data_IF_656608227734
#
_entry.id   IF_656608227734
#
_cell.length_a   1.000
_cell.length_b   1.000
_cell.length_c   1.000
_cell.angle_alpha   90.00
_cell.angle_beta   90.00
_cell.angle_gamma   90.00
#
_symmetry.space_group_name_H-M   'P 1'
#
loop_
_entity.id
_entity.type
_entity.pdbx_description
1 polymer ?
#
# COMPACT_ATOMS: atom_id res chain seq x y z
N UNK A 1 -5.58 5.55 -4.19
CA UNK A 1 -3.99 6.09 -4.22
C UNK A 1 -3.33 6.06 -5.37
N UNK A 2 -2.79 4.54 -5.43
CA UNK A 2 -1.51 4.16 -6.35
C UNK A 2 -2.26 4.18 -7.60
N UNK A 3 -3.24 4.11 -7.91
CA UNK A 3 -4.24 4.02 -9.26
C UNK A 3 -4.04 5.30 -9.63
N UNK A 4 -4.14 6.26 -8.85
CA UNK A 4 -4.32 8.15 -9.18
C UNK A 4 -2.77 8.72 -9.70
N UNK A 5 -1.89 8.08 -8.81
CA UNK A 5 -0.73 8.41 -8.92
C UNK A 5 -0.29 7.59 -10.40
N UNK A 6 -0.10 6.62 -10.71
CA UNK A 6 -0.06 5.93 -12.19
C UNK A 6 -0.85 6.62 -13.09
N UNK A 7 -2.00 7.21 -13.45
CA UNK A 7 -2.71 7.57 -14.46
C UNK A 7 -2.23 9.27 -14.41
N UNK A 8 -1.91 10.04 -13.70
CA UNK A 8 -1.80 10.98 -13.34
C UNK A 8 -0.28 11.22 -14.17
N UNK A 9 0.71 10.29 -13.48
CA UNK A 9 1.72 10.18 -14.07
C UNK A 9 2.24 9.84 -15.62
N UNK A 10 1.21 9.11 -16.20
CA UNK A 10 1.62 8.70 -17.61
C UNK A 10 0.63 10.20 -18.06
N UNK A 11 -0.57 10.65 -17.94
CA UNK A 11 -1.10 11.47 -18.12
C UNK A 11 -0.68 12.84 -18.59
N UNK A 12 0.09 13.25 -17.79
CA UNK A 12 1.16 14.11 -18.01
C UNK A 12 2.05 14.18 -18.86
N UNK A 13 3.02 13.05 -18.69
CA UNK A 13 4.36 12.78 -19.48
C UNK A 13 3.83 12.64 -20.74
N UNK A 14 2.51 12.21 -21.35
CA UNK A 14 2.19 12.16 -22.91
C UNK A 14 1.13 13.22 -22.80
N UNK A 15 1.01 14.14 -22.12
CA UNK A 15 0.31 15.56 -22.74
C UNK A 15 1.07 16.02 -23.55
N UNK A 16 0.18 16.64 -24.78
CA UNK A 16 1.21 17.58 -25.23
C UNK A 16 2.49 18.74 -25.07
N UNK A 17 1.92 19.22 -23.48
CA UNK A 17 3.10 19.69 -22.61
C UNK A 17 4.21 19.48 -21.81
N UNK A 18 4.01 17.65 -21.64
CA UNK A 18 5.13 16.81 -21.22
C UNK A 18 5.36 17.22 -19.87
N UNK A 19 4.80 18.24 -19.39
CA UNK A 19 5.32 18.78 -18.04
C UNK A 19 4.47 19.72 -17.30
N UNK A 20 4.79 20.20 -16.00
CA UNK A 20 3.77 21.37 -15.44
C UNK A 20 5.18 22.50 -15.35
N UNK A 21 5.01 23.51 -15.75
CA UNK A 21 5.89 24.56 -15.72
C UNK A 21 5.16 25.96 -15.37
N UNK A 22 5.50 25.79 -13.96
CA UNK A 22 5.79 26.56 -12.94
C UNK A 22 6.38 27.97 -13.28
N UNK A 23 6.30 28.98 -13.81
CA UNK A 23 7.35 30.54 -13.82
C UNK A 23 7.48 31.04 -12.49
N UNK A 24 8.53 31.01 -12.18
CA UNK A 24 9.02 31.78 -10.51
C UNK A 24 10.28 32.51 -10.87
N UNK A 25 9.87 33.99 -10.76
CA UNK A 25 10.78 34.98 -11.53
C UNK A 25 11.25 34.54 -13.11
N UNK A 26 12.27 34.75 -12.96
CA UNK A 26 13.47 34.23 -14.14
C UNK A 26 13.69 32.74 -14.35
N UNK A 27 13.32 31.88 -14.02
CA UNK A 27 13.64 30.77 -13.82
C UNK A 27 12.43 29.42 -14.32
N UNK A 28 12.09 28.80 -14.48
CA UNK A 28 10.76 27.87 -14.98
C UNK A 28 11.06 26.87 -13.95
N UNK A 29 10.04 26.21 -13.25
CA UNK A 29 10.49 24.97 -12.89
C UNK A 29 9.24 24.37 -13.74
N UNK A 30 9.52 23.12 -14.10
CA UNK A 30 8.99 22.05 -14.93
C UNK A 30 9.16 20.56 -13.97
N UNK A 31 7.70 20.20 -13.48
CA UNK A 31 7.38 19.42 -13.02
C UNK A 31 7.29 18.24 -14.00
N UNK A 32 7.89 17.00 -14.24
CA UNK A 32 7.54 15.92 -14.80
C UNK A 32 6.19 14.80 -14.57
N UNK A 33 6.20 14.22 -14.76
CA UNK A 33 4.66 13.37 -14.76
C UNK A 33 4.68 13.03 -13.77
N UNK A 34 5.88 12.07 -12.95
CA UNK A 34 6.80 11.53 -12.00
C UNK A 34 6.09 12.20 -10.81
N UNK A 35 7.03 13.74 -10.82
CA UNK A 35 6.88 14.32 -9.37
C UNK A 35 5.46 14.93 -9.27
N UNK A 36 5.06 15.13 -10.62
CA UNK A 36 3.41 15.89 -10.41
C UNK A 36 2.49 14.49 -9.67
N UNK A 37 2.60 13.26 -10.13
CA UNK A 37 2.14 12.23 -9.47
C UNK A 37 1.66 11.83 -7.83
N UNK A 38 3.26 11.86 -7.45
CA UNK A 38 3.82 11.97 -6.50
C UNK A 38 3.20 12.74 -5.23
N UNK A 39 3.53 14.25 -6.08
CA UNK A 39 3.36 15.16 -5.05
C UNK A 39 1.38 14.81 -5.07
N UNK A 40 0.85 14.68 -5.81
CA UNK A 40 -0.69 13.90 -5.66
C UNK A 40 -1.09 13.14 -4.72
N UNK A 41 -0.15 11.97 -5.21
CA UNK A 41 -0.23 10.91 -4.31
C UNK A 41 -0.14 11.25 -2.73
N UNK A 42 1.23 12.21 -2.06
CA UNK A 42 1.14 12.72 -1.05
C UNK A 42 0.10 13.67 -0.41
N UNK A 43 -0.25 14.29 -1.41
CA UNK A 43 -1.46 15.20 -0.86
C UNK A 43 -2.88 14.32 -0.53
N UNK A 44 -2.93 13.09 -1.20
CA UNK A 44 -4.25 12.42 -1.32
C UNK A 44 -3.79 11.75 0.41
N UNK A 45 -3.04 11.25 0.32
CA UNK A 45 -2.66 10.97 1.56
C UNK A 45 -2.70 11.41 2.93
N UNK A 46 -2.25 12.36 2.96
CA UNK A 46 -2.61 13.06 4.13
C UNK A 46 -3.93 13.50 4.15
N UNK A 47 -4.87 14.08 3.10
CA UNK A 47 -6.40 14.83 3.45
C UNK A 47 -7.09 13.55 3.37
N UNK A 48 -7.70 12.41 2.77
CA UNK A 48 -8.42 11.32 2.79
C UNK A 48 -7.73 10.91 4.46
N UNK A 49 -9.63 11.75 5.15
CA UNK A 49 -9.96 10.75 6.39
C UNK A 49 -10.34 9.36 6.03
N UNK A 50 -10.11 8.51 7.31
CA UNK A 50 -10.85 7.07 7.60
C UNK A 50 -9.41 6.39 6.80
N UNK A 51 -8.56 6.26 6.40
CA UNK A 51 -7.51 5.58 5.83
C UNK A 51 -6.21 5.16 7.21
N UNK A 52 -6.84 5.29 8.41
CA UNK A 52 -6.19 4.42 9.61
C UNK A 52 -6.99 2.91 9.42
N UNK A 53 -5.48 1.85 9.05
CA UNK A 53 -6.20 0.81 8.98
C UNK A 53 -5.98 0.22 10.56
N UNK A 54 -7.40 -0.13 11.06
CA UNK A 54 -7.84 -0.50 12.01
C UNK A 54 -7.64 -2.08 12.21
N UNK A 55 -6.56 -2.66 12.98
CA UNK A 55 -6.28 -4.08 13.31
C UNK A 55 -7.64 -4.85 14.12
N UNK A 56 -9.07 -4.00 14.27
CA UNK A 56 -10.27 -4.18 14.41
C UNK A 56 -10.71 -5.79 14.12
N UNK A 57 -9.87 -6.96 14.41
CA UNK A 57 -10.40 -7.83 14.62
C UNK A 57 -9.32 -9.04 15.20
N UNK A 58 -9.54 -9.41 16.76
CA UNK A 58 -8.94 -10.06 17.61
C UNK A 58 -9.67 -11.50 17.45
N UNK A 59 -10.83 -11.46 16.21
CA UNK A 59 -11.01 -12.68 15.82
C UNK A 59 -10.68 -13.60 14.84
N UNK A 60 -10.25 -14.89 14.52
CA UNK A 60 -9.60 -15.21 13.32
C UNK A 60 -10.59 -15.02 11.98
N UNK A 61 -10.03 -14.50 10.92
CA UNK A 61 -11.05 -14.13 9.60
C UNK A 61 -10.73 -15.56 9.08
N UNK A 62 -11.96 -16.21 8.32
CA UNK A 62 -11.67 -17.12 7.76
C UNK A 62 -10.56 -17.77 6.87
N UNK A 63 -10.09 -16.95 6.28
CA UNK A 63 -9.03 -17.05 5.61
C UNK A 63 -7.38 -16.47 6.05
N UNK A 64 -7.60 -16.31 7.63
CA UNK A 64 -6.23 -16.21 8.09
C UNK A 64 -5.59 -17.70 8.57
N UNK A 65 -4.75 -17.56 8.15
CA UNK A 65 -3.29 -18.78 7.84
C UNK A 65 -2.91 -18.97 9.46
N UNK A 66 -3.37 -19.75 10.88
CA UNK A 66 -2.77 -19.75 12.18
C UNK A 66 -1.66 -20.16 11.89
N UNK A 67 -0.82 -19.59 11.99
CA UNK A 67 0.93 -20.29 12.31
C UNK A 67 0.94 -20.99 13.85
N UNK A 68 0.13 -21.64 14.34
CA UNK A 68 0.69 -22.60 15.51
C UNK A 68 1.06 -23.45 14.32
N UNK A 69 2.53 -23.13 14.89
CA UNK A 69 4.09 -24.21 14.96
C UNK A 69 2.96 -25.57 15.99
N UNK A 70 2.94 -26.55 15.20
CA UNK A 70 2.49 -27.47 16.37
C UNK A 70 4.07 -28.33 16.88
N UNK A 71 4.50 -27.75 17.94
CA UNK A 71 5.57 -28.04 18.80
C UNK A 71 5.44 -29.05 19.39
N UNK A 72 6.85 -30.10 19.85
CA UNK A 72 6.95 -31.70 19.14
C UNK A 72 6.26 -32.40 20.77
N UNK A 73 5.36 -31.77 21.50
CA UNK A 73 4.56 -32.69 22.24
C UNK A 73 3.27 -33.15 21.96
N UNK A 74 2.57 -32.59 21.06
CA UNK A 74 1.35 -32.42 20.84
C UNK A 74 1.55 -34.07 19.93
N UNK A 75 2.66 -34.55 19.30
CA UNK A 75 2.48 -35.38 18.81
C UNK A 75 2.91 -36.87 18.98
N UNK A 76 3.71 -36.48 20.26
CA UNK A 76 3.75 -37.55 21.10
C UNK A 76 3.26 -38.26 22.00
N UNK A 77 1.69 -37.31 22.32
CA UNK A 77 0.99 -37.51 22.96
C UNK A 77 -0.13 -38.47 22.15
N UNK A 78 -0.48 -37.92 20.94
CA UNK A 78 -1.19 -38.83 20.23
C UNK A 78 -0.59 -40.11 19.11
N UNK A 79 0.92 -40.38 20.14
CA UNK A 79 1.40 -41.50 19.57
C UNK A 79 1.08 -42.69 20.60
N UNK A 80 1.49 -41.99 21.86
CA UNK A 80 0.51 -42.98 23.22
C UNK A 80 -0.74 -42.97 23.59
N UNK A 81 -1.48 -42.44 22.73
CA UNK A 81 -3.11 -42.82 22.84
C UNK A 81 -3.25 -44.15 21.86
N UNK A 82 -2.24 -43.91 21.03
CA UNK A 82 -2.41 -45.13 19.62
C UNK A 82 -2.46 -47.29 20.21
N UNK A 83 -1.12 -46.76 21.23
CA UNK A 83 -0.69 -47.89 21.75
C UNK A 83 -1.47 -48.66 23.12
N UNK A 84 -2.50 -47.94 22.97
CA UNK A 84 -3.69 -48.71 24.07
C UNK A 84 -5.19 -48.93 24.04
#
# INVERSE_FOLDING_TARGET
IAALIMVLSIGISYSNAGAISIPVGSMTLSLSGLATGSLVGILLNAILPGKDYNFEDDKPNRTGVNFEIISGETILESREKEKK
#
